data_IF_687541289003
#
_entry.id   IF_687541289003
#
_cell.length_a   1.000
_cell.length_b   1.000
_cell.length_c   1.000
_cell.angle_alpha   90.00
_cell.angle_beta   90.00
_cell.angle_gamma   90.00
#
_symmetry.space_group_name_H-M   'P 1'
#
loop_
_entity.id
_entity.type
_entity.pdbx_description
1 polymer ?
#
# COMPACT_ATOMS: atom_id res chain seq x y z
N UNK A 1 18.27 5.42 -22.57
CA UNK A 1 18.86 4.49 -21.18
C UNK A 1 19.07 5.16 -19.90
N UNK A 2 20.40 6.50 -20.11
CA UNK A 2 20.84 7.17 -18.88
C UNK A 2 19.58 8.11 -18.62
N UNK A 3 18.78 8.08 -18.84
CA UNK A 3 17.54 9.00 -17.79
C UNK A 3 16.61 8.26 -16.88
N UNK A 4 16.63 7.09 -17.47
CA UNK A 4 15.55 5.79 -16.61
C UNK A 4 16.07 6.02 -14.80
N UNK A 5 17.68 5.58 -15.16
CA UNK A 5 18.83 5.35 -14.56
C UNK A 5 19.08 6.48 -13.91
N UNK A 6 18.89 8.09 -14.08
CA UNK A 6 19.04 8.69 -12.95
C UNK A 6 17.73 9.64 -12.75
N UNK A 7 16.71 8.91 -13.24
CA UNK A 7 15.22 8.98 -12.78
C UNK A 7 14.97 8.06 -11.20
N UNK A 8 15.40 7.21 -11.58
CA UNK A 8 15.87 5.63 -10.22
C UNK A 8 16.58 6.76 -8.99
N UNK A 9 17.68 6.95 -9.26
CA UNK A 9 18.57 7.50 -8.41
C UNK A 9 17.66 8.54 -7.32
N UNK A 10 16.73 9.82 -8.57
CA UNK A 10 15.94 11.13 -7.66
C UNK A 10 15.12 10.37 -7.07
N UNK A 11 14.07 9.13 -7.64
CA UNK A 11 13.41 8.45 -6.91
C UNK A 11 13.50 8.14 -5.45
N UNK A 12 14.81 7.75 -5.15
CA UNK A 12 15.32 6.93 -4.15
C UNK A 12 16.27 8.01 -2.69
N UNK A 13 16.54 9.26 -3.47
CA UNK A 13 16.70 10.84 -2.75
C UNK A 13 15.58 11.11 -2.06
N UNK A 14 14.57 11.16 -2.94
CA UNK A 14 12.89 11.82 -2.82
C UNK A 14 12.68 10.91 -1.42
N UNK A 15 12.58 9.59 -1.97
CA UNK A 15 11.89 8.51 -0.81
C UNK A 15 12.75 8.74 0.89
N UNK A 16 13.90 9.35 1.09
CA UNK A 16 14.84 9.16 2.12
C UNK A 16 14.59 10.35 2.62
N UNK A 17 14.23 11.73 1.56
CA UNK A 17 13.65 13.02 2.16
C UNK A 17 12.59 12.67 3.02
N UNK A 18 11.31 12.37 2.34
CA UNK A 18 10.15 12.19 2.65
C UNK A 18 10.16 11.18 4.00
N UNK A 19 11.21 10.17 4.58
CA UNK A 19 11.33 9.58 5.80
C UNK A 19 11.68 10.12 6.32
N UNK A 20 12.99 11.16 6.45
CA UNK A 20 13.42 12.03 7.24
C UNK A 20 12.36 13.04 7.65
N UNK A 21 11.56 13.33 6.99
CA UNK A 21 11.00 14.55 7.10
C UNK A 21 9.91 13.92 8.02
N UNK A 22 9.13 13.29 7.53
CA UNK A 22 8.31 12.10 8.27
C UNK A 22 8.50 11.80 9.58
N UNK A 23 9.66 11.09 10.00
CA UNK A 23 10.67 10.98 11.52
C UNK A 23 10.27 12.14 11.85
N UNK A 24 11.15 13.39 11.45
CA UNK A 24 11.43 14.85 12.20
C UNK A 24 10.03 15.49 12.63
N UNK A 25 8.93 15.07 11.83
CA UNK A 25 7.43 15.69 12.47
C UNK A 25 6.77 14.46 13.26
N UNK A 26 7.74 13.40 13.91
CA UNK A 26 7.20 12.17 14.75
C UNK A 26 6.16 11.27 13.98
N UNK A 27 6.58 10.96 13.27
CA UNK A 27 5.26 10.16 12.15
C UNK A 27 6.32 8.91 12.49
N UNK A 28 6.00 7.40 12.70
CA UNK A 28 6.34 6.46 12.43
C UNK A 28 5.73 5.86 11.43
N UNK A 29 6.12 5.02 10.63
CA UNK A 29 5.03 3.76 9.55
C UNK A 29 5.49 2.43 10.06
N UNK A 30 3.84 2.55 10.69
CA UNK A 30 2.85 1.77 11.29
C UNK A 30 3.13 -0.07 10.43
N UNK A 31 4.45 -0.48 11.00
CA UNK A 31 4.62 -1.93 10.51
C UNK A 31 3.26 -2.97 10.95
N UNK A 32 3.15 -2.79 12.18
CA UNK A 32 2.07 -3.90 12.53
C UNK A 32 0.51 -3.46 11.42
N UNK A 33 0.13 -2.43 11.02
CA UNK A 33 -0.84 -2.56 9.87
C UNK A 33 -0.47 -3.00 8.67
N UNK A 34 0.58 -3.08 8.38
CA UNK A 34 0.99 -3.49 7.21
C UNK A 34 1.05 -5.44 7.57
N UNK A 35 1.19 -5.83 7.97
CA UNK A 35 1.48 -6.86 8.50
C UNK A 35 -0.76 -7.30 8.51
N UNK A 36 -1.39 -6.88 9.38
CA UNK A 36 -2.61 -6.87 9.74
C UNK A 36 -3.67 -7.18 8.20
N UNK A 37 -3.33 -5.56 7.47
CA UNK A 37 -3.75 -5.33 6.42
C UNK A 37 -3.59 -6.07 5.21
N UNK A 38 -2.24 -6.72 5.29
CA UNK A 38 -1.75 -8.21 4.57
C UNK A 38 -2.32 -9.11 4.34
N UNK A 39 -3.01 -9.43 5.35
CA UNK A 39 -3.76 -10.45 5.91
C UNK A 39 -5.33 -10.61 4.94
N UNK A 40 -6.12 -9.22 5.79
CA UNK A 40 -7.18 -8.67 5.30
C UNK A 40 -7.51 -8.75 3.90
N UNK A 41 -6.45 -7.61 3.05
CA UNK A 41 -6.52 -7.49 1.78
C UNK A 41 -6.13 -8.93 1.24
N UNK A 42 -5.74 -10.04 1.53
CA UNK A 42 -5.50 -11.36 0.85
C UNK A 42 -6.56 -12.10 0.86
N UNK A 43 -7.61 -11.85 2.25
CA UNK A 43 -8.96 -12.35 2.52
C UNK A 43 -10.19 -11.80 1.50
N UNK A 44 -9.71 -10.64 1.19
CA UNK A 44 -11.10 -9.84 0.43
C UNK A 44 -10.79 -10.14 -0.75
N UNK A 45 -9.27 -10.70 -1.35
CA UNK A 45 -9.05 -11.09 -2.73
C UNK A 45 -9.48 -12.09 -2.84
N UNK A 46 -8.88 -13.04 -1.91
CA UNK A 46 -9.35 -14.53 -1.97
C UNK A 46 -11.13 -14.73 -1.90
N UNK A 47 -12.32 -13.75 -1.53
CA UNK A 47 -13.11 -13.85 -1.71
C UNK A 47 -14.04 -13.20 -2.82
N UNK A 48 -13.32 -12.09 -3.17
CA UNK A 48 -13.20 -11.63 -4.61
C UNK A 48 -13.15 -12.33 -5.65
N UNK A 49 -12.25 -13.49 -5.50
CA UNK A 49 -11.97 -14.59 -6.48
C UNK A 49 -12.64 -15.39 -6.74
N UNK A 50 -13.52 -15.95 -5.51
CA UNK A 50 -14.14 -16.99 -4.87
C UNK A 50 -15.70 -16.15 -6.01
N UNK A 51 -16.22 -14.93 -6.02
CA UNK A 51 -17.24 -14.24 -6.25
C UNK A 51 -16.93 -14.25 -7.88
N UNK A 52 -15.92 -13.69 -8.17
CA UNK A 52 -15.56 -13.84 -9.50
C UNK A 52 -15.81 -15.24 -10.15
N UNK A 53 -15.45 -16.25 -9.51
CA UNK A 53 -15.17 -17.68 -10.23
C UNK A 53 -17.07 -18.34 -10.27
N UNK A 54 -17.92 -17.93 -9.28
CA UNK A 54 -18.96 -17.89 -8.94
C UNK A 54 -20.32 -17.47 -9.52
N UNK A 55 -20.13 -16.09 -9.93
CA UNK A 55 -21.02 -15.16 -10.68
C UNK A 55 -20.58 -14.62 -11.99
N UNK A 56 -19.43 -14.63 -12.24
CA UNK A 56 -18.88 -14.11 -13.58
C UNK A 56 -18.25 -13.05 -13.03
N UNK A 57 -17.04 -12.46 -13.90
CA UNK A 57 -16.80 -11.43 -14.17
C UNK A 57 -17.54 -9.65 -13.95
N UNK A 58 -18.91 -10.15 -14.36
CA UNK A 58 -19.70 -8.77 -14.85
C UNK A 58 -20.60 -8.53 -14.00
N UNK A 59 -20.42 -9.27 -12.55
CA UNK A 59 -21.43 -9.35 -11.46
C UNK A 59 -20.87 -9.32 -10.10
N UNK A 60 -19.31 -9.35 -10.48
CA UNK A 60 -18.58 -9.70 -8.87
C UNK A 60 -18.50 -7.96 -8.62
N UNK A 61 -18.73 -7.44 -7.73
CA UNK A 61 -18.44 -6.36 -6.97
C UNK A 61 -17.16 -6.32 -6.02
N UNK A 62 -16.02 -6.37 -6.30
CA UNK A 62 -14.61 -6.35 -5.98
C UNK A 62 -14.25 -4.91 -5.29
N UNK A 63 -14.34 -4.74 -4.08
CA UNK A 63 -13.73 -3.81 -3.57
C UNK A 63 -12.21 -3.33 -3.18
N UNK A 64 -11.52 -3.47 -3.97
CA UNK A 64 -9.91 -3.06 -3.53
C UNK A 64 -9.11 -2.43 -2.75
N UNK A 65 -10.02 -1.43 -1.75
CA UNK A 65 -9.72 -0.26 -0.78
C UNK A 65 -9.85 -1.18 0.17
N UNK A 66 -8.27 -2.21 0.47
CA UNK A 66 -7.85 -2.98 1.41
C UNK A 66 -6.38 -2.06 2.36
N UNK A 67 -6.02 -1.07 1.79
CA UNK A 67 -5.25 -0.02 2.80
C UNK A 67 -5.94 1.41 2.73
N UNK A 68 -5.68 1.71 3.92
CA UNK A 68 -6.38 3.23 4.61
C UNK A 68 -4.98 4.01 4.89
N UNK A 69 -4.47 4.56 4.05
CA UNK A 69 -3.31 5.44 3.94
C UNK A 69 -3.01 6.26 5.20
N UNK A 70 -4.22 6.49 5.41
CA UNK A 70 -4.10 7.18 7.37
C UNK A 70 -3.40 6.51 8.36
N UNK A 71 -3.76 5.02 8.06
CA UNK A 71 -3.07 3.95 9.64
C UNK A 71 -1.96 3.40 9.09
N UNK A 72 -0.91 4.23 7.65
CA UNK A 72 0.41 3.42 7.10
C UNK A 72 1.06 4.40 7.95
N UNK A 73 0.70 5.83 8.23
CA UNK A 73 1.96 6.67 8.71
C UNK A 73 1.06 6.91 10.68
N UNK A 74 1.54 6.66 11.37
CA UNK A 74 1.42 6.75 12.76
C UNK A 74 1.99 7.68 13.18
N UNK A 75 1.35 9.10 14.41
CA UNK A 75 1.95 9.56 14.94
C UNK A 75 3.07 8.96 16.65
N UNK A 76 4.25 9.32 16.13
CA UNK A 76 4.77 8.76 17.96
C UNK A 76 4.40 9.00 18.92
#
# INVERSE_FOLDING_TARGET
MFSIIKFAIWMVLFLVAVYFVLNFFGYEVNRNYFSGAKKQCEEKMKECTNNIYHQGVDNAECNFKCIDPKLIIKKK
#
